data_IF_612968865872
#
_entry.id   IF_612968865872
#
_cell.length_a   1.000
_cell.length_b   1.000
_cell.length_c   1.000
_cell.angle_alpha   90.00
_cell.angle_beta   90.00
_cell.angle_gamma   90.00
#
_symmetry.space_group_name_H-M   'P 1'
#
loop_
_entity.id
_entity.type
_entity.pdbx_description
1 polymer ?
#
# COMPACT_ATOMS: atom_id res chain seq x y z
N UNK A 1 5.93 -5.35 0.41
CA UNK A 1 7.30 -4.71 -0.20
C UNK A 1 7.04 -3.10 0.73
N UNK A 2 7.68 -2.16 0.75
CA UNK A 2 7.68 -0.55 0.95
C UNK A 2 7.44 0.30 0.04
N UNK A 3 6.46 1.15 0.21
CA UNK A 3 6.39 2.40 -0.67
C UNK A 3 6.51 3.54 0.04
N UNK A 4 7.49 4.90 -0.19
CA UNK A 4 7.24 5.96 -0.01
C UNK A 4 6.42 6.88 -0.97
N UNK A 5 5.27 7.04 -0.78
CA UNK A 5 4.57 7.92 -1.77
C UNK A 5 3.77 9.44 -1.60
N UNK A 6 4.55 10.01 -0.43
CA UNK A 6 4.75 11.32 -0.04
C UNK A 6 2.90 11.38 0.95
N UNK A 7 2.81 12.53 1.14
CA UNK A 7 1.38 13.06 2.08
C UNK A 7 0.35 12.60 1.63
N UNK A 8 -0.95 12.93 2.21
CA UNK A 8 -1.86 12.12 1.90
C UNK A 8 -2.98 13.74 1.22
N UNK A 9 -2.33 14.52 1.27
CA UNK A 9 -3.42 15.50 0.15
C UNK A 9 -3.16 16.18 -0.82
N UNK A 10 -2.36 15.57 -1.71
CA UNK A 10 -2.32 15.79 -2.87
C UNK A 10 -2.79 14.46 -4.01
N UNK A 11 -3.54 14.67 -4.58
CA UNK A 11 -4.40 13.79 -5.84
C UNK A 11 -3.18 12.73 -6.18
N UNK A 12 -2.52 13.20 -7.24
CA UNK A 12 -1.57 12.08 -7.28
C UNK A 12 -1.03 11.07 -6.49
N UNK A 13 -0.54 11.45 -5.49
CA UNK A 13 0.02 11.30 -4.04
C UNK A 13 -1.23 9.96 -3.70
N UNK A 14 -2.26 10.69 -3.73
CA UNK A 14 -3.64 9.78 -2.96
C UNK A 14 -4.29 8.99 -4.00
N UNK A 15 -3.92 9.24 -5.78
CA UNK A 15 -4.12 7.91 -6.58
C UNK A 15 -3.78 6.81 -6.11
N UNK A 16 -2.09 6.65 -5.84
CA UNK A 16 -1.40 5.80 -5.72
C UNK A 16 -1.67 4.79 -4.59
N UNK A 17 -2.03 5.67 -2.93
CA UNK A 17 -2.78 4.97 -2.09
C UNK A 17 -3.97 4.14 -2.31
N UNK A 18 -4.83 4.74 -3.03
CA UNK A 18 -6.42 4.26 -3.39
C UNK A 18 -5.91 3.06 -4.43
N UNK A 19 -4.89 2.91 -5.45
CA UNK A 19 -4.94 1.73 -6.10
C UNK A 19 -4.52 0.64 -5.50
N UNK A 20 -3.66 0.97 -4.40
CA UNK A 20 -3.07 -0.42 -3.39
C UNK A 20 -4.25 -0.84 -2.85
N UNK A 21 -5.47 -0.35 -2.27
CA UNK A 21 -6.60 -0.48 -1.81
C UNK A 21 -7.58 -1.30 -2.45
N UNK A 22 -7.61 -0.67 -4.33
CA UNK A 22 -8.12 -1.78 -5.18
C UNK A 22 -7.52 -3.17 -5.25
N UNK A 23 -6.31 -2.80 -5.03
CA UNK A 23 -5.21 -4.39 -5.14
C UNK A 23 -5.64 -5.13 -4.20
N UNK A 24 -5.58 -4.37 -2.83
CA UNK A 24 -6.09 -5.42 -1.57
C UNK A 24 -7.69 -6.13 -1.49
N UNK A 25 -8.22 -5.23 -2.14
CA UNK A 25 -9.40 -5.80 -2.60
C UNK A 25 -9.95 -6.52 -3.51
N UNK A 26 -9.14 -6.61 -4.79
CA UNK A 26 -8.84 -7.40 -5.94
C UNK A 26 -8.50 -8.76 -5.21
N UNK A 27 -7.52 -8.96 -4.56
CA UNK A 27 -6.52 -9.90 -4.05
C UNK A 27 -7.61 -10.93 -3.08
N UNK A 28 -8.31 -9.71 -1.86
CA UNK A 28 -8.66 -10.61 -0.79
C UNK A 28 -7.80 -11.01 0.02
N UNK A 29 -7.90 -12.68 0.58
CA UNK A 29 -6.98 -13.09 1.51
C UNK A 29 -5.60 -13.79 0.59
N UNK A 30 -5.35 -13.35 -0.37
CA UNK A 30 -4.21 -13.18 -1.32
C UNK A 30 -2.99 -12.48 -0.96
N UNK A 31 -2.92 -11.41 -0.50
CA UNK A 31 -2.61 -9.77 -0.26
C UNK A 31 -2.03 -9.78 1.11
N UNK A 32 -1.39 -10.42 2.00
CA UNK A 32 -0.78 -10.35 3.18
C UNK A 32 0.15 -9.28 3.70
N UNK A 33 -0.91 -8.42 4.50
CA UNK A 33 0.17 -6.71 4.61
C UNK A 33 1.24 -7.72 6.14
N UNK A 34 2.28 -7.56 4.95
CA UNK A 34 3.64 -8.16 6.25
C UNK A 34 3.79 -6.95 7.54
N UNK A 35 3.70 -5.62 7.40
CA UNK A 35 3.80 -4.84 8.81
C UNK A 35 5.70 -4.92 8.76
N UNK A 36 5.71 -5.15 10.21
CA UNK A 36 7.47 -5.52 10.59
C UNK A 36 7.86 -6.59 9.78
N UNK A 37 7.30 -7.46 9.54
CA UNK A 37 8.07 -8.68 9.11
C UNK A 37 8.97 -8.31 7.73
N UNK A 38 8.42 -6.74 7.22
CA UNK A 38 8.88 -6.44 6.32
C UNK A 38 10.28 -5.96 6.06
N UNK A 39 10.73 -5.86 7.37
CA UNK A 39 12.34 -5.00 7.64
C UNK A 39 12.82 -5.93 7.85
N UNK A 40 14.34 -6.34 6.97
CA UNK A 40 15.18 -7.18 7.52
C UNK A 40 16.28 -6.13 8.55
N UNK A 41 16.34 -6.87 9.79
CA UNK A 41 17.03 -6.10 10.45
C UNK A 41 18.17 -7.44 10.81
#
# INVERSE_FOLDING_TARGET
>A
GQIKTGSLCRSDRVAKYNRLLRIEAELGSLAPYHGRAEFKV
#
